data_IF_715661010664
#
_entry.id   IF_715661010664
#
_cell.length_a   1.000
_cell.length_b   1.000
_cell.length_c   1.000
_cell.angle_alpha   90.00
_cell.angle_beta   90.00
_cell.angle_gamma   90.00
#
_symmetry.space_group_name_H-M   'P 1'
#
loop_
_entity.id
_entity.type
_entity.pdbx_description
1 polymer ?
#
# COMPACT_ATOMS: atom_id res chain seq x y z
N UNK A 1 16.38 27.30 4.07
CA UNK A 1 15.90 26.16 3.40
C UNK A 1 15.23 27.14 1.53
N UNK A 2 15.01 27.20 0.76
CA UNK A 2 15.06 27.72 -0.76
C UNK A 2 14.00 26.69 -1.53
N UNK A 3 12.87 27.04 -1.61
CA UNK A 3 12.09 26.07 -2.12
C UNK A 3 10.81 26.69 -3.21
N UNK A 4 10.81 25.95 -4.49
CA UNK A 4 9.54 27.05 -5.70
C UNK A 4 8.89 25.90 -5.77
N UNK A 5 7.66 26.06 -6.50
CA UNK A 5 7.36 25.40 -7.25
C UNK A 5 7.36 24.74 -8.84
N UNK A 6 7.00 23.54 -8.73
CA UNK A 6 7.32 22.94 -10.12
C UNK A 6 5.96 22.74 -10.30
N UNK A 7 5.24 23.20 -11.85
CA UNK A 7 4.19 22.86 -12.53
C UNK A 7 4.06 22.04 -13.51
N UNK A 8 4.70 20.67 -14.01
CA UNK A 8 4.47 20.30 -15.07
C UNK A 8 2.99 20.54 -15.56
N UNK A 9 2.81 20.56 -16.91
CA UNK A 9 2.17 20.68 -18.09
C UNK A 9 1.77 20.14 -19.33
N UNK A 10 0.51 19.29 -19.54
CA UNK A 10 0.51 18.39 -21.36
C UNK A 10 -0.88 18.70 -21.65
N UNK A 11 -1.57 20.15 -22.90
CA UNK A 11 -2.23 20.01 -22.82
C UNK A 11 -3.45 20.81 -21.97
N UNK A 12 -3.11 21.53 -20.73
CA UNK A 12 -3.95 21.68 -19.98
C UNK A 12 -3.65 23.61 -19.69
N UNK A 13 -4.92 23.70 -20.64
CA UNK A 13 -4.98 25.20 -20.60
C UNK A 13 -5.99 26.27 -19.89
N UNK A 14 -6.87 25.18 -19.19
CA UNK A 14 -7.94 25.88 -18.84
C UNK A 14 -7.45 26.54 -17.25
N UNK A 15 -7.21 26.21 -16.93
CA UNK A 15 -6.71 26.62 -15.62
C UNK A 15 -5.51 26.66 -15.15
N UNK A 16 -4.64 26.18 -15.91
CA UNK A 16 -3.14 26.59 -15.29
C UNK A 16 -2.70 28.20 -14.69
N UNK A 17 -3.73 29.02 -15.57
CA UNK A 17 -3.37 30.32 -15.03
C UNK A 17 -3.71 30.45 -13.81
N UNK A 18 -4.97 30.07 -13.69
CA UNK A 18 -5.43 30.08 -12.10
C UNK A 18 -4.87 29.16 -10.61
N UNK A 19 -4.10 27.94 -11.23
CA UNK A 19 -2.84 27.05 -10.15
C UNK A 19 -1.74 28.11 -10.28
N UNK A 20 -1.24 28.75 -11.56
CA UNK A 20 -0.27 29.65 -10.94
C UNK A 20 -0.44 30.56 -10.08
N UNK A 21 -1.63 31.26 -10.40
CA UNK A 21 -1.83 32.59 -9.53
C UNK A 21 -1.85 31.94 -7.87
N UNK A 22 -2.94 30.97 -7.63
CA UNK A 22 -3.17 30.33 -6.58
C UNK A 22 -1.42 30.07 -6.48
N UNK A 23 -0.69 29.46 -6.31
CA UNK A 23 0.50 29.21 -6.08
C UNK A 23 1.66 30.49 -5.56
N UNK A 24 1.30 31.56 -6.51
CA UNK A 24 1.97 32.69 -6.04
C UNK A 24 1.71 33.48 -4.78
N UNK A 25 -0.05 33.24 -4.42
CA UNK A 25 -0.11 33.58 -3.46
C UNK A 25 0.39 33.16 -2.00
N UNK A 26 0.68 31.92 -1.95
CA UNK A 26 2.14 31.83 -0.83
C UNK A 26 3.38 32.02 -1.29
N UNK A 27 4.00 33.27 -1.87
CA UNK A 27 5.43 33.78 -2.27
C UNK A 27 5.95 32.36 -2.99
N UNK A 28 5.90 31.93 -3.25
CA UNK A 28 6.75 30.72 -3.74
C UNK A 28 6.99 31.35 -5.22
N UNK A 29 8.31 30.91 -5.56
CA UNK A 29 8.77 31.15 -7.00
C UNK A 29 7.94 30.05 -7.76
N UNK A 30 7.48 29.85 -8.98
CA UNK A 30 6.96 29.32 -10.21
C UNK A 30 7.72 28.75 -11.27
N UNK A 31 8.35 27.44 -11.53
CA UNK A 31 8.88 26.74 -12.35
C UNK A 31 8.06 26.03 -13.50
N UNK A 32 7.37 26.66 -14.44
CA UNK A 32 6.36 25.73 -15.63
C UNK A 32 7.51 25.14 -16.28
N UNK A 33 7.17 23.73 -16.64
CA UNK A 33 7.44 22.64 -17.59
C UNK A 33 6.54 22.57 -19.00
N UNK A 34 6.70 22.99 -20.09
CA UNK A 34 5.45 22.74 -20.42
C UNK A 34 6.05 21.22 -21.16
N UNK A 35 5.57 20.04 -21.50
CA UNK A 35 6.11 18.20 -22.60
C UNK A 35 5.25 18.28 -23.14
N UNK A 36 5.85 19.57 -24.35
CA UNK A 36 5.49 19.54 -25.43
C UNK A 36 4.08 19.58 -25.97
N UNK A 37 3.00 20.78 -25.00
CA UNK A 37 2.02 21.02 -25.41
C UNK A 37 1.61 21.49 -27.37
N UNK A 38 0.79 20.92 -27.55
CA UNK A 38 -0.42 21.86 -28.49
C UNK A 38 -0.64 23.51 -28.30
N UNK A 39 -0.89 24.26 -29.10
CA UNK A 39 -1.28 25.15 -28.93
C UNK A 39 -3.25 24.98 -28.51
N UNK A 40 -3.90 25.54 -27.47
CA UNK A 40 -3.60 27.22 -26.76
C UNK A 40 -2.18 26.74 -25.63
N UNK A 41 -2.21 25.34 -25.44
CA UNK A 41 -1.56 25.26 -24.12
C UNK A 41 0.08 26.33 -23.83
N UNK A 42 -0.01 25.97 -24.90
CA UNK A 42 1.91 25.97 -25.32
C UNK A 42 2.39 28.39 -25.75
N UNK A 43 0.75 28.47 -25.70
CA UNK A 43 1.00 30.16 -25.98
C UNK A 43 0.57 30.84 -24.41
N UNK A 44 -0.32 30.13 -23.71
CA UNK A 44 -0.14 30.35 -22.61
C UNK A 44 0.52 30.16 -21.45
N UNK A 45 1.12 29.26 -21.34
CA UNK A 45 2.72 29.02 -20.96
C UNK A 45 3.97 30.08 -21.52
N UNK A 46 4.15 30.19 -22.74
CA UNK A 46 4.55 31.33 -22.66
C UNK A 46 4.53 32.96 -22.60
N UNK A 47 3.04 32.73 -22.62
CA UNK A 47 2.62 34.17 -21.50
C UNK A 47 2.61 34.65 -20.35
N UNK A 48 2.34 33.50 -19.61
CA UNK A 48 2.72 33.18 -18.03
C UNK A 48 4.44 33.27 -17.57
N UNK A 49 5.48 33.44 -18.66
CA UNK A 49 6.82 33.63 -18.23
C UNK A 49 7.44 34.82 -18.14
N UNK A 50 7.37 35.33 -16.38
CA UNK A 50 7.89 36.20 -16.06
C UNK A 50 8.93 36.25 -14.85
N UNK A 51 10.21 35.92 -15.22
CA UNK A 51 11.22 35.53 -14.50
C UNK A 51 10.95 37.59 -13.61
N UNK A 52 11.02 38.40 -13.60
CA UNK A 52 11.12 39.75 -12.88
C UNK A 52 9.99 39.35 -11.93
N UNK A 53 9.01 39.01 -12.08
CA UNK A 53 7.95 38.18 -11.19
C UNK A 53 8.05 37.06 -10.10
N UNK A 54 9.04 36.59 -10.95
CA UNK A 54 9.27 34.79 -10.04
C UNK A 54 8.64 33.76 -11.04
N UNK A 55 8.25 33.51 -12.37
CA UNK A 55 7.58 33.07 -12.78
C UNK A 55 8.17 32.07 -14.02
N UNK A 56 9.16 31.17 -14.33
CA UNK A 56 10.05 30.77 -15.35
C UNK A 56 9.16 29.52 -15.88
N UNK A 57 9.29 29.58 -17.45
CA UNK A 57 8.71 28.46 -18.01
C UNK A 57 9.85 28.15 -19.14
N UNK A 58 10.08 26.75 -19.26
CA UNK A 58 10.44 25.79 -20.40
C UNK A 58 9.71 25.20 -21.30
N UNK A 59 9.91 25.32 -22.29
CA UNK A 59 9.12 24.00 -23.35
C UNK A 59 9.94 22.74 -23.76
N UNK A 60 9.72 21.90 -23.81
CA UNK A 60 9.96 20.56 -24.30
C UNK A 60 9.85 20.24 -25.67
N UNK A 61 10.66 19.90 -26.39
CA UNK A 61 10.63 19.49 -27.87
C UNK A 61 9.43 18.90 -27.98
N UNK A 62 9.55 17.28 -27.37
CA UNK A 62 8.00 17.06 -27.27
C UNK A 62 7.65 16.26 -26.23
N UNK A 63 7.03 15.59 -26.23
CA UNK A 63 6.12 14.78 -24.81
C UNK A 63 6.71 13.53 -24.49
N UNK A 64 7.86 13.81 -23.22
CA UNK A 64 8.39 13.06 -22.46
C UNK A 64 7.68 12.58 -21.31
N UNK A 65 6.53 12.79 -21.12
CA UNK A 65 5.99 12.40 -20.09
C UNK A 65 5.80 12.98 -18.66
N UNK A 66 4.76 12.85 -17.53
CA UNK A 66 5.38 13.55 -16.65
C UNK A 66 6.44 13.51 -15.73
N UNK A 67 6.90 12.28 -15.67
CA UNK A 67 8.26 12.06 -14.88
C UNK A 67 9.50 13.23 -15.40
N UNK A 68 9.05 13.24 -17.08
CA UNK A 68 10.37 14.11 -17.86
C UNK A 68 10.13 15.22 -17.80
N UNK A 69 9.01 15.77 -17.63
CA UNK A 69 8.62 17.14 -17.16
C UNK A 69 9.00 17.52 -15.66
N UNK A 70 8.83 16.78 -15.10
CA UNK A 70 8.99 17.10 -13.07
C UNK A 70 10.40 17.32 -13.18
N UNK A 71 11.52 16.05 -13.76
CA UNK A 71 12.42 15.96 -13.14
C UNK A 71 13.69 17.37 -14.08
N UNK A 72 12.99 17.87 -15.06
CA UNK A 72 13.53 18.90 -16.27
C UNK A 72 13.02 20.08 -14.92
N UNK A 73 11.98 20.20 -14.12
CA UNK A 73 11.73 21.40 -13.33
C UNK A 73 12.67 21.52 -12.07
N UNK A 74 13.06 19.92 -11.43
CA UNK A 74 13.79 19.74 -10.64
C UNK A 74 15.30 20.28 -10.85
N UNK A 75 15.75 20.12 -12.21
CA UNK A 75 16.88 20.17 -13.27
C UNK A 75 17.41 21.74 -12.79
N UNK A 76 15.97 22.56 -13.19
CA UNK A 76 15.95 23.98 -12.85
C UNK A 76 16.09 24.35 -11.66
N UNK A 77 15.16 24.30 -11.21
CA UNK A 77 14.98 24.28 -9.60
C UNK A 77 16.60 24.11 -8.79
N UNK A 78 17.66 23.18 -9.50
CA UNK A 78 19.12 22.89 -8.26
C UNK A 78 20.14 24.22 -9.12
N UNK A 79 20.14 24.26 -10.21
CA UNK A 79 20.51 25.75 -11.00
C UNK A 79 20.14 27.27 -10.60
N UNK A 80 18.85 26.72 -10.02
CA UNK A 80 18.29 28.24 -9.54
C UNK A 80 18.74 28.26 -7.78
N UNK A 81 19.55 27.67 -7.61
CA UNK A 81 19.82 27.58 -6.17
C UNK A 81 18.24 26.86 -5.12
N UNK A 82 17.61 26.05 -5.39
CA UNK A 82 16.41 25.87 -4.96
C UNK A 82 17.26 24.41 -3.92
N UNK A 83 17.16 24.19 -2.79
CA UNK A 83 16.89 22.86 -2.06
C UNK A 83 15.59 22.14 -2.04
N UNK A 84 14.66 22.67 -2.18
CA UNK A 84 13.40 21.93 -2.43
C UNK A 84 12.41 22.33 -3.54
N UNK A 85 11.59 21.54 -4.34
CA UNK A 85 10.49 22.07 -4.98
C UNK A 85 9.41 21.46 -4.83
N UNK A 86 8.09 21.97 -4.96
CA UNK A 86 6.98 21.54 -4.83
C UNK A 86 6.49 21.44 -5.95
N UNK A 87 5.81 19.87 -6.06
CA UNK A 87 5.27 19.56 -7.64
C UNK A 87 3.88 19.88 -7.01
N UNK A 88 3.25 20.40 -8.13
CA UNK A 88 1.90 20.66 -8.77
C UNK A 88 1.12 20.49 -9.45
N UNK A 89 0.05 19.52 -10.24
CA UNK A 89 -0.25 18.95 -11.14
C UNK A 89 -1.13 20.58 -11.74
N UNK A 90 -1.17 20.61 -12.90
CA UNK A 90 -1.89 22.10 -13.46
C UNK A 90 -3.38 21.54 -14.09
N UNK A 91 -3.66 20.59 -13.34
CA UNK A 91 -5.37 20.57 -13.54
C UNK A 91 -6.33 21.15 -12.45
N UNK A 92 -5.44 21.48 -11.32
CA UNK A 92 -6.21 22.51 -10.25
C UNK A 92 -6.88 21.56 -9.32
N UNK A 93 -6.74 20.27 -9.00
CA UNK A 93 -7.47 19.27 -8.68
C UNK A 93 -6.91 19.21 -6.98
N UNK A 94 -5.58 19.65 -6.61
CA UNK A 94 -5.43 19.39 -4.84
C UNK A 94 -5.56 20.79 -4.64
N UNK A 95 -6.50 20.81 -3.56
CA UNK A 95 -6.06 21.77 -2.62
C UNK A 95 -4.73 21.96 -2.20
N UNK A 96 -4.89 23.21 -2.65
CA UNK A 96 -3.68 24.00 -2.35
C UNK A 96 -3.41 24.78 -1.01
N UNK A 97 -4.50 25.01 -0.27
CA UNK A 97 -4.28 25.29 1.05
C UNK A 97 -3.74 24.26 1.95
N UNK A 98 -2.95 23.47 1.68
CA UNK A 98 -2.12 23.02 2.37
C UNK A 98 -0.59 22.78 1.72
N UNK A 99 -0.73 23.75 1.37
CA UNK A 99 1.20 24.53 1.41
C UNK A 99 1.81 24.65 2.31
N UNK A 100 0.42 25.26 2.81
CA UNK A 100 1.56 25.89 4.36
C UNK A 100 1.76 24.80 5.47
N UNK A 101 1.24 23.98 5.15
CA UNK A 101 1.67 22.89 6.19
C UNK A 101 2.70 21.58 5.59
N UNK A 102 2.46 21.73 4.53
CA UNK A 102 3.82 20.90 3.68
C UNK A 102 4.99 21.53 3.67
N UNK A 103 5.07 23.24 3.30
CA UNK A 103 6.28 23.59 3.64
C UNK A 103 6.43 24.26 5.24
N UNK A 104 6.22 23.97 5.86
CA UNK A 104 6.28 23.67 7.84
C UNK A 104 7.09 22.56 7.78
N UNK A 105 6.24 21.52 7.20
CA UNK A 105 7.12 20.06 7.63
C UNK A 105 8.19 20.18 6.85
N UNK A 106 8.79 20.22 5.76
CA UNK A 106 9.85 20.38 5.14
C UNK A 106 10.91 21.25 5.68
N UNK A 107 10.71 22.43 6.45
CA UNK A 107 11.34 23.30 7.46
C UNK A 107 11.97 22.30 8.44
N UNK A 108 10.79 21.56 9.11
CA UNK A 108 11.16 20.82 10.25
C UNK A 108 12.09 19.57 10.76
N UNK A 109 12.21 18.83 9.15
CA UNK A 109 12.76 17.71 8.33
C UNK A 109 13.42 18.25 6.06
N UNK A 110 14.09 18.74 6.63
CA UNK A 110 14.40 19.25 5.14
C UNK A 110 15.34 17.78 4.45
N UNK A 111 15.12 16.93 5.03
CA UNK A 111 15.54 15.72 4.31
C UNK A 111 14.36 14.99 3.68
N UNK A 112 13.35 15.17 4.12
CA UNK A 112 12.31 14.68 3.97
C UNK A 112 11.34 14.18 2.75
N UNK A 113 10.91 13.43 1.74
CA UNK A 113 10.08 13.32 0.81
C UNK A 113 8.44 13.68 1.63
N UNK A 114 7.91 15.09 0.93
CA UNK A 114 6.32 15.27 1.99
C UNK A 114 5.62 15.24 0.71
N UNK A 115 4.16 14.01 0.94
CA UNK A 115 3.40 13.77 0.00
C UNK A 115 1.97 13.96 0.75
N UNK A 116 0.86 14.66 -0.28
CA UNK A 116 -0.51 14.42 -0.04
C UNK A 116 -1.12 13.75 0.11
N UNK A 117 -1.60 12.85 1.03
CA UNK A 117 -2.24 12.09 1.42
C UNK A 117 -4.12 12.24 0.69
N UNK A 118 -4.45 11.91 -0.29
CA UNK A 118 -5.78 12.17 -0.19
C UNK A 118 -6.88 11.62 0.33
N UNK A 119 -7.46 12.47 1.04
CA UNK A 119 -8.99 12.15 1.20
C UNK A 119 -9.86 12.23 0.57
N UNK A 120 -10.74 10.83 0.16
CA UNK A 120 -11.57 11.09 -0.71
C UNK A 120 -13.19 11.24 0.08
N UNK A 121 -14.21 11.96 -0.89
CA UNK A 121 -15.18 11.69 -0.56
C UNK A 121 -15.83 10.72 -1.25
N UNK A 122 -17.14 10.23 -1.38
CA UNK A 122 -18.18 9.43 -1.81
C UNK A 122 -18.19 9.13 -3.32
N UNK A 123 -17.57 10.36 -4.17
CA UNK A 123 -17.69 10.49 -5.43
C UNK A 123 -16.67 9.84 -6.03
N UNK A 124 -15.54 9.06 -5.33
CA UNK A 124 -14.85 7.90 -6.29
C UNK A 124 -15.22 7.36 -6.52
N UNK A 125 -14.82 7.01 -8.46
CA UNK A 125 -15.21 6.02 -8.87
C UNK A 125 -15.17 4.30 -8.34
N UNK A 126 -15.18 3.08 -7.76
CA UNK A 126 -14.78 2.37 -6.98
C UNK A 126 -13.83 1.59 -7.85
N UNK A 127 -14.16 1.85 -9.39
CA UNK A 127 -12.70 1.10 -10.03
C UNK A 127 -11.29 1.69 -9.55
N UNK A 128 -11.58 3.25 -9.41
CA UNK A 128 -10.28 4.00 -9.12
C UNK A 128 -9.38 3.85 -7.84
N UNK A 129 -10.69 3.58 -6.69
CA UNK A 129 -9.81 3.18 -5.59
C UNK A 129 -9.69 1.39 -5.33
N UNK A 130 -9.79 0.74 -6.46
CA UNK A 130 -9.30 -0.73 -6.10
C UNK A 130 -8.13 -0.75 -6.95
N UNK A 131 -7.55 -0.27 -8.00
CA UNK A 131 -6.50 0.51 -8.72
C UNK A 131 -5.03 0.71 -7.64
N UNK A 132 -5.95 1.63 -6.73
CA UNK A 132 -4.89 2.55 -6.28
C UNK A 132 -4.38 1.68 -4.95
N UNK A 133 -5.42 0.90 -4.06
CA UNK A 133 -5.16 0.05 -3.24
C UNK A 133 -4.80 -1.64 -3.75
N UNK A 134 -4.57 -1.94 -4.59
CA UNK A 134 -3.59 -2.73 -5.57
C UNK A 134 -2.16 -2.28 -5.41
N UNK A 135 -2.13 -1.32 -6.04
CA UNK A 135 -0.22 -0.19 -6.24
C UNK A 135 0.07 -0.55 -4.96
N UNK A 136 -0.83 0.33 -3.67
CA UNK A 136 -0.15 0.18 -2.55
C UNK A 136 0.19 -1.36 -1.60
N UNK A 137 -0.52 -2.39 -1.97
CA UNK A 137 -0.01 -3.24 -1.39
C UNK A 137 1.10 -3.64 -2.22
N UNK A 138 1.59 -3.84 -3.44
CA UNK A 138 2.47 -3.76 -4.19
C UNK A 138 4.10 -2.72 -3.67
N UNK A 139 3.75 -1.58 -3.73
CA UNK A 139 4.43 -0.53 -2.52
C UNK A 139 4.92 -1.09 -1.18
N UNK A 140 3.95 -1.85 -1.01
CA UNK A 140 4.33 -2.18 1.12
C UNK A 140 5.33 -3.53 0.70
N UNK A 141 4.88 -4.50 -0.15
CA UNK A 141 5.90 -5.51 -0.55
C UNK A 141 7.36 -4.55 -1.03
N UNK A 142 7.57 -3.92 -1.73
CA UNK A 142 8.88 -3.23 -2.61
C UNK A 142 9.42 -2.73 -1.30
N UNK A 143 9.14 -1.62 -0.37
CA UNK A 143 9.54 -0.94 0.44
C UNK A 143 9.62 -1.94 2.35
N UNK A 144 9.17 -3.30 1.82
CA UNK A 144 8.84 -3.74 2.95
C UNK A 144 8.09 -3.27 4.90
N UNK A 145 7.57 -2.28 4.02
CA UNK A 145 7.27 -1.19 5.22
C UNK A 145 5.75 -0.63 4.58
N UNK A 146 4.51 -0.40 5.78
CA UNK A 146 3.41 0.03 5.70
C UNK A 146 3.74 1.16 5.75
N UNK A 147 4.41 1.90 5.59
CA UNK A 147 4.92 3.70 6.46
C UNK A 147 4.06 4.45 5.00
N UNK A 148 4.24 3.83 3.98
CA UNK A 148 3.93 4.83 2.45
C UNK A 148 2.37 4.53 2.45
N UNK A 149 1.28 5.11 2.46
CA UNK A 149 0.07 5.14 2.79
C UNK A 149 -0.56 5.54 1.29
N UNK A 150 0.67 6.41 0.40
CA UNK A 150 -0.42 6.93 -0.75
C UNK A 150 0.68 7.22 -1.73
N UNK A 151 1.20 6.75 -2.76
CA UNK A 151 2.60 6.41 -3.69
C UNK A 151 1.72 6.88 -4.93
N UNK A 152 1.00 7.25 -5.56
CA UNK A 152 0.21 7.82 -6.57
C UNK A 152 -0.19 9.77 -6.75
N UNK A 153 -0.40 9.63 -5.60
CA UNK A 153 -0.22 11.49 -5.14
C UNK A 153 0.82 12.59 -6.26
N UNK A 154 0.52 13.34 -7.14
CA UNK A 154 1.76 13.73 -7.14
C UNK A 154 1.66 15.34 -6.55
N UNK A 155 0.90 15.43 -5.90
CA UNK A 155 1.49 16.95 -4.88
C UNK A 155 2.52 16.42 -3.72
N UNK A 156 3.65 16.85 -4.17
CA UNK A 156 4.86 16.41 -3.46
C UNK A 156 5.81 17.98 -2.89
N UNK A 157 6.23 17.74 -1.93
CA UNK A 157 7.58 18.19 -1.36
C UNK A 157 8.56 17.74 -1.74
N UNK A 158 10.05 17.58 -2.86
CA UNK A 158 10.84 16.63 -3.22
C UNK A 158 12.16 17.60 -2.61
N UNK A 159 13.35 16.62 -1.92
CA UNK A 159 14.41 17.52 -1.74
C UNK A 159 14.88 16.96 -3.24
N UNK A 160 15.46 18.51 -3.78
CA UNK A 160 15.77 18.22 -5.16
C UNK A 160 16.83 17.39 -5.41
N UNK A 161 18.31 17.56 -4.15
CA UNK A 161 19.61 17.15 -4.31
C UNK A 161 19.03 15.31 -4.88
N UNK A 162 18.31 14.87 -3.85
CA UNK A 162 18.31 13.03 -3.29
C UNK A 162 17.20 13.14 -4.65
N UNK A 163 16.67 13.76 -4.99
CA UNK A 163 15.51 13.33 -5.95
C UNK A 163 16.04 13.18 -7.38
N UNK A 164 17.41 14.17 -7.95
CA UNK A 164 17.82 14.09 -9.02
C UNK A 164 19.27 12.99 -8.92
N UNK A 165 19.45 12.80 -7.89
CA UNK A 165 20.39 11.78 -7.72
C UNK A 165 20.13 10.05 -8.26
N UNK A 166 18.56 9.97 -7.71
CA UNK A 166 17.69 8.77 -8.21
C UNK A 166 17.56 8.76 -9.31
N UNK A 167 17.25 10.09 -10.33
CA UNK A 167 16.72 10.15 -11.47
C UNK A 167 18.19 10.11 -12.57
N UNK A 168 19.42 10.01 -11.87
CA UNK A 168 20.74 10.05 -12.91
C UNK A 168 21.27 8.80 -12.49
N UNK A 169 21.29 8.10 -11.35
CA UNK A 169 21.87 6.82 -11.33
C UNK A 169 21.01 5.81 -11.35
N UNK A 170 19.83 5.91 -11.36
CA UNK A 170 18.80 4.49 -11.15
C UNK A 170 18.06 4.47 -12.31
N UNK A 171 17.55 5.88 -12.76
CA UNK A 171 16.44 6.03 -13.58
C UNK A 171 15.09 5.58 -12.90
N UNK A 172 14.59 6.36 -13.21
CA UNK A 172 12.63 6.31 -13.47
C UNK A 172 12.11 6.32 -14.38
N UNK A 173 10.65 5.33 -14.42
CA UNK A 173 9.53 5.85 -15.06
C UNK A 173 9.50 7.28 -15.70
N UNK A 174 8.97 7.30 -16.95
CA UNK A 174 8.93 8.19 -17.71
C UNK A 174 7.64 9.29 -17.78
N UNK A 175 6.52 8.12 -17.01
CA UNK A 175 4.93 8.76 -17.51
C UNK A 175 3.96 8.38 -16.29
N UNK A 176 3.25 7.44 -16.11
CA UNK A 176 2.31 7.37 -14.70
C UNK A 176 3.31 6.50 -13.81
N UNK A 177 3.87 5.50 -13.98
CA UNK A 177 4.79 5.01 -13.55
C UNK A 177 6.06 5.85 -12.28
N UNK A 178 6.13 6.87 -12.86
CA UNK A 178 6.86 8.01 -12.17
C UNK A 178 6.96 8.32 -10.56
N UNK A 179 5.61 9.11 -10.25
CA UNK A 179 5.57 8.98 -8.79
C UNK A 179 5.70 7.60 -7.89
N UNK A 180 5.20 6.81 -8.46
CA UNK A 180 5.61 5.76 -7.78
C UNK A 180 6.53 5.39 -7.25
N UNK A 181 7.41 4.94 -8.51
CA UNK A 181 8.65 5.02 -8.48
C UNK A 181 9.84 5.47 -8.24
N UNK A 182 9.62 6.98 -8.46
CA UNK A 182 10.66 8.32 -7.59
C UNK A 182 10.47 7.76 -5.86
N UNK A 183 9.23 7.80 -5.13
CA UNK A 183 9.43 7.59 -3.89
C UNK A 183 9.54 6.09 -3.59
N UNK A 184 9.63 5.37 -4.03
CA UNK A 184 10.14 3.91 -3.49
C UNK A 184 11.63 4.00 -3.35
N UNK A 185 12.14 4.40 -4.63
CA UNK A 185 13.81 4.40 -4.72
C UNK A 185 13.88 6.07 -3.60
N UNK A 186 13.77 6.54 -3.38
CA UNK A 186 13.96 7.64 -2.52
C UNK A 186 13.53 7.01 -1.22
N UNK A 187 12.87 6.03 -0.61
CA UNK A 187 12.51 5.59 0.24
C UNK A 187 13.44 4.09 0.36
N UNK A 188 14.05 3.92 -0.29
CA UNK A 188 15.33 3.06 -0.21
C UNK A 188 16.59 3.17 0.05
N UNK A 189 16.91 4.64 0.05
CA UNK A 189 17.91 5.89 -0.02
C UNK A 189 17.97 6.04 1.26
N UNK A 190 16.32 5.77 2.15
CA UNK A 190 16.60 6.69 3.50
C UNK A 190 16.13 8.21 3.56
N UNK A 191 15.24 8.34 2.30
CA UNK A 191 14.99 9.71 2.79
C UNK A 191 13.32 9.40 3.10
N UNK A 192 12.98 10.36 4.53
CA UNK A 192 12.20 10.43 5.23
C UNK A 192 10.81 10.15 4.43
N UNK A 193 9.48 10.17 4.67
CA UNK A 193 7.72 10.35 4.16
C UNK A 193 7.37 10.99 5.05
N UNK A 194 6.71 11.94 5.18
CA UNK A 194 5.89 12.42 5.41
C UNK A 194 4.49 12.24 5.24
N UNK A 195 3.50 12.31 5.48
CA UNK A 195 2.18 12.53 4.66
C UNK A 195 1.21 13.69 5.30
N UNK A 196 0.77 14.61 3.61
CA UNK A 196 -0.19 15.22 4.61
C UNK A 196 -1.77 14.98 4.35
N UNK A 197 -2.74 15.04 5.13
CA UNK A 197 -3.90 14.57 4.81
C UNK A 197 -5.06 15.90 3.26
N UNK A 198 -5.02 15.64 2.58
CA UNK A 198 -5.16 16.82 1.03
C UNK A 198 -6.24 16.55 0.79
N UNK A 199 -7.46 17.17 0.54
CA UNK A 199 -8.54 16.99 -0.06
C UNK A 199 -7.87 16.68 -1.70
N UNK A 200 -8.86 16.06 -2.34
CA UNK A 200 -8.88 16.27 -4.09
C UNK A 200 -10.08 15.83 -4.49
N UNK A 201 -10.22 17.04 -5.51
CA UNK A 201 -11.68 17.47 -5.69
C UNK A 201 -11.69 16.91 -7.43
N UNK A 202 -12.91 16.23 -7.40
CA UNK A 202 -13.15 15.81 -9.32
C UNK A 202 -13.45 16.27 -9.84
N UNK A 203 -13.29 17.60 -10.93
CA UNK A 203 -14.26 17.96 -11.70
C UNK A 203 -15.05 17.22 -12.69
N UNK A 204 -16.16 17.30 -13.05
CA UNK A 204 -17.07 16.56 -13.85
C UNK A 204 -16.81 16.66 -14.69
N UNK A 205 -16.08 17.64 -15.38
CA UNK A 205 -15.50 17.74 -16.98
C UNK A 205 -14.04 16.97 -16.91
N UNK A 206 -13.64 16.09 -16.18
CA UNK A 206 -11.92 16.04 -15.89
C UNK A 206 -12.12 15.26 -16.93
N UNK A 207 -10.79 15.57 -18.09
CA UNK A 207 -10.05 14.94 -19.14
C UNK A 207 -8.75 14.10 -18.82
N UNK A 208 -9.10 12.69 -18.65
CA UNK A 208 -7.60 11.53 -18.27
C UNK A 208 -6.87 11.52 -19.15
N UNK A 209 -5.88 11.30 -19.41
CA UNK A 209 -4.84 11.69 -19.97
C UNK A 209 -4.23 9.88 -20.04
N UNK A 210 -4.79 8.98 -19.06
CA UNK A 210 -4.70 7.34 -18.49
C UNK A 210 -5.70 6.79 -19.76
N UNK A 211 -4.40 6.08 -20.54
CA UNK A 211 -4.50 4.69 -21.19
C UNK A 211 -4.68 3.54 -20.42
N UNK A 212 -5.65 3.02 -20.36
CA UNK A 212 -6.02 1.52 -19.78
C UNK A 212 -4.81 0.65 -19.77
N UNK A 213 -4.68 0.22 -21.11
CA UNK A 213 -3.71 -1.04 -21.62
C UNK A 213 -2.43 -0.89 -21.28
N UNK A 214 -2.32 0.49 -21.44
CA UNK A 214 -0.94 0.94 -21.91
C UNK A 214 -0.42 1.44 -20.02
N UNK A 215 -0.96 2.07 -19.65
CA UNK A 215 0.22 2.49 -18.48
C UNK A 215 -0.75 1.43 -17.81
N UNK A 216 -1.45 0.19 -17.53
CA UNK A 216 -1.70 -0.61 -16.45
C UNK A 216 -0.32 -1.95 -17.01
N UNK A 217 0.19 -2.14 -17.74
CA UNK A 217 1.42 -2.56 -18.27
C UNK A 217 2.11 -2.28 -17.69
N UNK A 218 2.64 -0.41 -18.04
CA UNK A 218 3.55 0.17 -17.66
C UNK A 218 3.71 0.06 -16.28
N UNK A 219 3.04 0.09 -15.18
CA UNK A 219 2.90 0.04 -13.98
C UNK A 219 3.48 -1.06 -13.59
N UNK A 220 2.29 -2.29 -14.28
CA UNK A 220 3.06 -3.82 -13.82
C UNK A 220 4.87 -3.86 -14.01
N UNK A 221 4.91 -3.42 -14.53
CA UNK A 221 6.69 -3.65 -15.03
C UNK A 221 7.15 -3.06 -14.45
N UNK A 222 6.78 -1.73 -13.94
CA UNK A 222 7.45 -0.62 -12.86
C UNK A 222 7.50 -1.38 -11.42
N UNK A 223 6.48 -2.13 -11.34
CA UNK A 223 6.30 -2.87 -10.00
C UNK A 223 7.12 -4.21 -9.79
N UNK A 224 7.30 -5.24 -11.63
CA UNK A 224 7.98 -5.74 -11.35
C UNK A 224 9.63 -5.57 -11.45
N UNK A 225 9.98 -4.22 -11.80
CA UNK A 225 11.34 -4.02 -11.50
C UNK A 225 11.54 -3.65 -10.16
N UNK A 226 10.83 -2.80 -8.92
CA UNK A 226 11.06 -2.38 -7.67
C UNK A 226 11.38 -3.61 -7.02
N UNK A 227 9.92 -4.61 -7.60
CA UNK A 227 10.17 -6.42 -6.68
C UNK A 227 11.61 -6.91 -6.76
N UNK A 228 12.45 -6.88 -7.88
CA UNK A 228 13.33 -7.22 -8.02
C UNK A 228 14.60 -6.48 -7.45
N UNK A 229 14.55 -5.00 -7.43
CA UNK A 229 14.85 -4.15 -6.94
C UNK A 229 15.36 -4.68 -5.30
N UNK A 230 14.14 -4.58 -4.96
CA UNK A 230 14.12 -5.39 -3.33
C UNK A 230 14.61 -6.20 -2.96
N UNK A 231 14.72 -7.49 -3.69
CA UNK A 231 15.28 -8.90 -3.54
C UNK A 231 16.71 -8.56 -3.30
N UNK A 232 16.93 -7.60 -4.67
CA UNK A 232 18.28 -7.25 -4.87
C UNK A 232 19.02 -6.57 -3.40
N UNK A 233 17.98 -5.70 -2.36
CA UNK A 233 18.50 -5.49 -1.34
C UNK A 233 18.31 -6.17 -0.10
N UNK A 234 17.44 -7.40 -0.42
CA UNK A 234 17.36 -8.34 0.72
C UNK A 234 17.76 -8.30 1.92
N UNK A 235 19.05 -9.21 1.24
CA UNK A 235 20.55 -9.34 1.98
C UNK A 235 20.84 -8.52 3.50
N UNK A 236 21.23 -6.58 2.64
CA UNK A 236 21.43 -5.94 3.48
C UNK A 236 20.48 -5.22 4.68
N UNK A 237 19.06 -5.00 3.61
CA UNK A 237 18.09 -5.22 4.64
C UNK A 237 18.11 -6.55 5.65
N UNK A 238 18.38 -7.51 5.66
CA UNK A 238 18.21 -8.79 6.57
C UNK A 238 19.49 -8.56 7.91
N UNK A 239 20.31 -7.76 7.15
CA UNK A 239 22.01 -7.62 8.33
C UNK A 239 21.64 -6.33 9.07
N UNK A 240 21.08 -5.36 8.49
CA UNK A 240 20.52 -4.18 9.20
C UNK A 240 19.62 -4.15 10.19
N UNK A 241 19.10 -5.58 10.46
CA UNK A 241 17.97 -6.16 11.35
C UNK A 241 16.39 -6.23 11.49
N UNK A 242 16.23 -5.61 9.91
CA UNK A 242 15.52 -5.43 8.93
C UNK A 242 14.17 -3.97 8.98
N UNK A 243 15.52 -2.89 9.45
CA UNK A 243 14.88 -1.84 8.80
C UNK A 243 15.31 -1.40 8.02
N UNK A 244 15.43 0.06 7.15
CA UNK A 244 15.58 0.82 6.07
C UNK A 244 16.28 1.65 6.92
N UNK A 245 16.86 2.53 6.53
CA UNK A 245 17.79 3.79 7.67
C UNK A 245 16.69 4.81 8.22
N UNK A 246 15.31 4.82 7.75
CA UNK A 246 14.55 5.57 8.30
C UNK A 246 13.51 5.03 9.47
N UNK A 247 13.63 3.92 9.83
CA UNK A 247 12.99 3.42 10.96
C UNK A 247 13.53 3.68 12.28
N UNK A 248 15.11 3.99 12.17
CA UNK A 248 15.77 4.84 13.14
C UNK A 248 15.55 6.14 13.45
N UNK A 249 14.77 7.11 12.79
CA UNK A 249 14.09 8.16 13.32
C UNK A 249 12.96 8.41 13.87
N UNK A 250 12.27 7.32 13.63
CA UNK A 250 10.38 7.15 13.88
C UNK A 250 10.54 7.08 15.18
N UNK A 251 11.42 6.02 15.68
CA UNK A 251 11.71 5.63 16.87
C UNK A 251 11.90 6.62 18.35
N UNK A 252 12.27 7.83 17.96
CA UNK A 252 12.38 8.74 19.00
C UNK A 252 11.49 9.36 19.38
N UNK A 253 10.22 9.64 18.55
CA UNK A 253 9.47 10.77 18.81
C UNK A 253 7.94 9.93 19.55
N UNK A 254 8.08 8.52 19.14
CA UNK A 254 7.07 7.83 19.92
C UNK A 254 7.21 6.37 21.02
N UNK A 255 7.66 7.74 22.44
CA UNK A 255 7.64 6.37 23.19
C UNK A 255 6.29 7.00 24.01
N UNK A 256 5.55 6.31 24.58
CA UNK A 256 4.47 5.91 25.41
C UNK A 256 3.43 6.23 25.44
N UNK A 257 1.88 5.43 24.58
CA UNK A 257 0.98 5.17 24.85
C UNK A 257 0.15 4.60 24.19
N UNK A 258 -0.65 3.41 24.36
CA UNK A 258 -1.48 2.49 23.62
C UNK A 258 -0.64 1.29 22.46
N UNK A 259 -0.51 0.43 22.92
CA UNK A 259 0.22 -0.89 22.29
C UNK A 259 -1.19 -1.33 21.94
N UNK A 260 -2.06 -1.38 22.86
CA UNK A 260 -3.22 -2.39 23.00
C UNK A 260 -4.42 -1.99 21.89
N UNK A 261 -4.48 -0.85 21.21
CA UNK A 261 -5.20 -0.10 20.15
C UNK A 261 -5.03 -0.72 18.72
N UNK A 262 -3.62 -0.75 18.66
CA UNK A 262 -3.47 -0.51 17.35
C UNK A 262 -3.53 -1.58 15.87
N UNK A 263 -4.08 -2.63 16.56
CA UNK A 263 -4.22 -3.69 16.09
C UNK A 263 -5.93 -3.75 15.26
N UNK A 264 -6.56 -3.31 16.17
CA UNK A 264 -7.85 -3.39 15.84
C UNK A 264 -8.65 -2.84 14.86
N UNK A 265 -7.84 -1.86 14.24
CA UNK A 265 -7.74 -0.62 13.43
C UNK A 265 -7.41 -0.79 12.12
N UNK A 266 -7.03 -1.68 11.72
CA UNK A 266 -6.59 -2.30 10.46
C UNK A 266 -7.78 -2.61 9.79
N UNK A 267 -7.73 -1.56 8.43
CA UNK A 267 -9.05 -1.36 7.99
C UNK A 267 -9.38 -2.85 6.84
N UNK A 268 -10.46 -3.29 7.70
CA UNK A 268 -10.86 -4.69 7.19
C UNK A 268 -11.17 -5.16 5.61
N UNK A 269 -11.17 -3.78 5.14
CA UNK A 269 -11.89 -3.66 3.67
C UNK A 269 -10.98 -4.52 2.46
N UNK A 270 -9.23 -4.15 2.62
CA UNK A 270 -8.53 -4.78 1.58
C UNK A 270 -8.81 -6.53 2.22
N UNK A 271 -8.73 -6.88 3.50
CA UNK A 271 -9.55 -8.48 3.71
C UNK A 271 -10.46 -8.66 2.75
N UNK A 272 -11.70 -8.43 2.38
CA UNK A 272 -12.42 -8.87 1.75
C UNK A 272 -12.48 -9.39 0.20
N UNK A 273 -11.12 -8.50 -0.15
CA UNK A 273 -11.29 -8.51 -1.71
C UNK A 273 -10.22 -9.95 -1.81
N UNK A 274 -9.10 -9.80 -0.81
CA UNK A 274 -8.10 -10.66 -0.83
C UNK A 274 -9.01 -12.23 -0.67
N UNK A 275 -9.77 -12.02 0.20
CA UNK A 275 -10.58 -13.46 0.77
C UNK A 275 -11.32 -13.76 -0.74
N UNK A 276 -12.06 -12.93 -1.61
CA UNK A 276 -12.61 -13.71 -3.09
C UNK A 276 -11.70 -13.99 -3.43
N UNK A 277 -10.73 -13.14 -3.86
CA UNK A 277 -9.49 -13.27 -4.81
C UNK A 277 -8.72 -14.78 -4.37
N UNK A 278 -8.99 -15.39 -3.22
CA UNK A 278 -8.15 -16.84 -2.66
C UNK A 278 -9.22 -17.67 -3.27
N UNK A 279 -10.52 -17.24 -2.87
CA UNK A 279 -11.62 -17.97 -3.08
C UNK A 279 -11.97 -18.48 -4.47
N UNK A 280 -10.96 -17.68 -5.48
CA UNK A 280 -11.49 -17.53 -6.66
C UNK A 280 -10.65 -18.34 -7.45
N UNK A 281 -8.85 -18.50 -6.80
CA UNK A 281 -8.14 -18.94 -7.36
C UNK A 281 -8.34 -20.30 -6.81
N UNK A 282 -8.66 -20.42 -5.55
CA UNK A 282 -8.77 -22.15 -5.11
C UNK A 282 -9.87 -23.19 -5.76
N UNK A 283 -10.45 -22.15 -6.19
CA UNK A 283 -11.41 -22.85 -7.20
C UNK A 283 -11.27 -23.26 -8.23
N UNK A 284 -10.43 -21.98 -9.26
CA UNK A 284 -10.07 -22.54 -10.60
C UNK A 284 -8.54 -22.70 -10.47
N UNK A 285 -7.89 -23.32 -9.61
CA UNK A 285 -6.05 -23.67 -9.83
C UNK A 285 -6.09 -24.36 -8.61
N UNK A 286 -6.81 -24.84 -7.87
CA UNK A 286 -6.73 -25.40 -6.20
C UNK A 286 -5.69 -24.59 -5.07
N UNK A 287 -5.77 -25.92 -4.07
CA UNK A 287 -4.81 -25.24 -2.49
C UNK A 287 -3.60 -25.22 -3.09
N UNK A 288 -2.44 -25.66 -4.23
CA UNK A 288 -1.19 -25.42 -4.41
C UNK A 288 -1.17 -23.84 -4.78
N UNK A 289 -2.06 -23.83 -5.80
CA UNK A 289 -1.81 -22.58 -6.58
C UNK A 289 -1.98 -20.59 -5.30
N UNK A 290 -2.95 -21.25 -4.62
CA UNK A 290 -3.19 -20.24 -3.43
C UNK A 290 -2.18 -20.31 -2.63
N UNK A 291 -1.57 -21.55 -2.06
CA UNK A 291 -0.43 -21.56 -1.13
C UNK A 291 0.90 -20.70 -1.92
N UNK A 292 1.20 -21.17 -3.07
CA UNK A 292 2.16 -20.29 -4.11
C UNK A 292 1.83 -18.69 -3.94
N UNK A 293 0.71 -18.45 -4.26
CA UNK A 293 0.61 -17.02 -3.91
C UNK A 293 0.58 -16.36 -2.45
N UNK A 294 0.23 -17.48 -1.44
CA UNK A 294 0.31 -16.61 0.04
C UNK A 294 1.82 -16.74 0.03
N UNK A 295 2.40 -17.74 -0.28
CA UNK A 295 4.07 -17.68 0.16
C UNK A 295 4.75 -16.87 0.25
N UNK A 296 4.93 -15.53 -0.66
CA UNK A 296 5.92 -14.43 -0.39
C UNK A 296 5.05 -13.46 0.36
N UNK A 297 3.91 -13.12 0.78
CA UNK A 297 3.24 -12.97 1.58
C UNK A 297 3.22 -12.79 3.30
N UNK A 298 3.56 -14.82 3.37
CA UNK A 298 3.88 -14.92 4.68
C UNK A 298 5.43 -14.60 4.38
N UNK A 299 6.12 -14.75 3.85
CA UNK A 299 7.57 -14.14 3.97
C UNK A 299 7.69 -12.76 4.26
N UNK A 300 7.21 -12.02 4.02
CA UNK A 300 7.31 -10.74 3.92
C UNK A 300 6.46 -10.56 5.81
N UNK A 301 5.39 -10.59 6.13
CA UNK A 301 4.94 -10.71 7.19
C UNK A 301 6.03 -11.60 8.35
N UNK A 302 7.00 -12.58 8.01
CA UNK A 302 8.02 -13.31 8.70
C UNK A 302 9.11 -12.57 9.29
N UNK A 303 9.42 -11.81 7.86
CA UNK A 303 10.40 -10.88 7.76
C UNK A 303 10.48 -9.56 8.52
N UNK A 304 9.21 -9.09 8.31
CA UNK A 304 8.44 -7.47 8.42
C UNK A 304 8.08 -7.99 10.04
N UNK A 305 7.51 -9.00 10.61
CA UNK A 305 7.01 -8.97 11.87
C UNK A 305 7.70 -9.45 12.85
N UNK A 306 8.26 -8.38 13.98
CA UNK A 306 9.45 -8.92 14.52
C UNK A 306 8.30 -9.17 16.13
N UNK A 307 7.61 -8.77 16.47
CA UNK A 307 6.57 -9.09 17.37
C UNK A 307 5.65 -10.46 17.07
N UNK A 308 5.27 -10.64 15.95
CA UNK A 308 5.27 -12.09 15.66
C UNK A 308 6.21 -13.18 15.75
N UNK A 309 7.18 -12.97 15.27
CA UNK A 309 8.38 -13.87 15.66
C UNK A 309 8.83 -14.03 16.83
N UNK A 310 8.86 -13.13 18.25
CA UNK A 310 9.49 -13.48 19.16
C UNK A 310 8.31 -13.91 19.88
N UNK A 311 6.60 -14.14 19.67
CA UNK A 311 5.66 -15.25 19.95
C UNK A 311 5.67 -16.23 19.57
N UNK A 312 6.42 -16.07 18.26
CA UNK A 312 6.16 -17.41 17.66
C UNK A 312 7.18 -18.54 18.39
N UNK A 313 8.74 -17.78 18.62
CA UNK A 313 9.96 -17.98 19.37
C UNK A 313 9.54 -18.73 20.69
N UNK A 314 8.48 -18.14 21.07
CA UNK A 314 8.40 -17.83 23.00
C UNK A 314 7.62 -19.27 22.38
N UNK A 315 6.65 -19.59 21.86
CA UNK A 315 5.27 -20.52 21.84
C UNK A 315 6.51 -21.73 21.73
N UNK A 316 6.82 -22.23 20.35
CA UNK A 316 7.75 -22.95 20.29
C UNK A 316 8.70 -23.29 21.50
N UNK A 317 9.86 -22.55 21.96
CA UNK A 317 10.42 -22.46 23.60
C UNK A 317 9.10 -23.80 24.62
N UNK A 318 8.35 -22.78 24.62
CA UNK A 318 7.67 -23.46 25.92
C UNK A 318 7.08 -24.57 25.58
N UNK A 319 6.72 -25.01 23.94
CA UNK A 319 6.07 -26.53 23.37
C UNK A 319 7.29 -27.12 23.57
N UNK A 320 8.73 -27.06 23.18
CA UNK A 320 9.69 -27.89 23.38
C UNK A 320 10.15 -28.20 24.76
N UNK A 321 10.16 -26.92 25.94
CA UNK A 321 10.25 -27.24 27.26
C UNK A 321 9.41 -28.53 27.99
N UNK A 322 7.92 -28.09 27.32
CA UNK A 322 6.81 -29.24 27.57
C UNK A 322 7.20 -30.75 26.70
N UNK A 323 8.08 -31.09 26.41
CA UNK A 323 8.32 -32.04 25.71
C UNK A 323 8.02 -32.35 24.29
N UNK A 324 7.43 -31.44 23.35
CA UNK A 324 6.78 -31.16 22.28
C UNK A 324 8.50 -31.82 21.61
N UNK A 325 8.45 -32.21 20.09
CA UNK A 325 9.77 -32.81 19.21
C UNK A 325 10.20 -31.34 18.36
N UNK A 326 10.23 -30.17 18.76
CA UNK A 326 10.00 -28.89 17.61
C UNK A 326 11.27 -28.06 18.62
N UNK A 327 12.20 -28.09 18.27
CA UNK A 327 13.47 -27.18 18.64
C UNK A 327 12.88 -25.64 18.42
N UNK A 328 13.15 -24.77 19.28
CA UNK A 328 12.99 -23.29 18.58
C UNK A 328 13.98 -22.46 17.62
N UNK A 329 13.99 -23.22 16.73
CA UNK A 329 14.96 -22.69 15.66
C UNK A 329 13.91 -21.88 14.86
N UNK A 330 14.94 -20.23 14.00
CA UNK A 330 14.11 -19.76 12.92
C UNK A 330 13.43 -20.24 12.32
N UNK A 331 13.86 -21.60 11.63
CA UNK A 331 13.62 -22.40 10.28
C UNK A 331 11.80 -23.01 10.91
N UNK A 332 12.25 -23.48 12.40
CA UNK A 332 10.88 -23.95 12.73
C UNK A 332 9.44 -22.88 13.60
N UNK A 333 10.30 -21.49 13.57
CA UNK A 333 9.50 -20.42 13.34
C UNK A 333 8.86 -20.28 12.06
N UNK A 334 9.30 -19.86 11.41
CA UNK A 334 8.95 -19.59 9.77
C UNK A 334 7.94 -20.71 9.55
N UNK A 335 8.19 -21.95 9.63
CA UNK A 335 7.35 -23.45 9.26
C UNK A 335 5.99 -22.89 10.22
N UNK A 336 5.99 -22.17 11.03
CA UNK A 336 5.33 -22.08 12.59
C UNK A 336 4.39 -21.19 11.62
N UNK A 337 4.46 -19.63 10.87
CA UNK A 337 3.96 -18.71 10.40
C UNK A 337 3.53 -19.59 8.82
N UNK A 338 4.18 -20.66 8.01
CA UNK A 338 3.61 -21.09 7.05
C UNK A 338 2.42 -22.51 7.62
N UNK A 339 2.09 -22.96 8.29
CA UNK A 339 1.50 -23.39 8.88
C UNK A 339 -0.04 -22.79 9.27
N UNK A 340 0.86 -21.59 10.12
CA UNK A 340 -0.41 -20.74 9.94
C UNK A 340 -0.83 -20.27 9.16
N UNK A 341 -0.28 -19.69 7.63
CA UNK A 341 -1.17 -19.33 6.44
C UNK A 341 -1.71 -20.22 5.53
N UNK A 342 -1.68 -21.85 6.18
CA UNK A 342 -2.12 -23.05 5.19
C UNK A 342 -3.59 -22.66 6.28
N UNK A 343 -3.63 -22.61 7.63
CA UNK A 343 -4.88 -23.07 8.20
C UNK A 343 -5.82 -21.96 8.07
N UNK A 344 -5.27 -20.14 7.75
CA UNK A 344 -6.18 -19.00 7.04
C UNK A 344 -6.51 -19.85 5.77
N UNK A 345 -5.98 -20.36 4.64
CA UNK A 345 -6.37 -20.72 3.54
C UNK A 345 -7.14 -21.71 3.90
N UNK A 346 -7.32 -22.55 4.52
CA UNK A 346 -8.33 -23.67 5.03
C UNK A 346 -9.41 -23.59 5.24
N UNK A 347 -9.43 -22.69 6.40
CA UNK A 347 -10.34 -21.28 6.87
C UNK A 347 -11.47 -20.67 5.76
N UNK A 348 -10.72 -20.00 4.60
CA UNK A 348 -11.27 -19.74 3.65
C UNK A 348 -11.47 -20.40 2.25
N UNK A 349 -10.97 -21.61 2.60
CA UNK A 349 -11.96 -22.67 1.47
C UNK A 349 -13.22 -23.21 1.82
N UNK A 350 -13.23 -23.48 3.51
CA UNK A 350 -14.48 -23.76 4.02
C UNK A 350 -15.65 -22.82 4.51
N UNK A 351 -15.08 -22.00 4.25
CA UNK A 351 -16.31 -20.33 3.36
C UNK A 351 -16.75 -20.47 2.37
N UNK A 352 -16.11 -20.51 1.69
CA UNK A 352 -16.34 -20.48 -0.13
C UNK A 352 -16.84 -22.28 -0.18
N UNK A 353 -16.97 -23.10 0.97
CA UNK A 353 -18.24 -24.06 0.46
C UNK A 353 -16.93 -25.06 -0.43
N UNK A 354 -15.14 -25.27 -0.47
CA UNK A 354 -14.93 -25.62 -1.68
C UNK A 354 -14.13 -26.98 -0.43
N UNK A 355 -14.21 -26.51 0.66
CA UNK A 355 -14.02 -27.83 1.06
C UNK A 355 -14.94 -28.99 1.68
N UNK A 356 -14.32 -30.10 1.11
CA UNK A 356 -15.12 -31.74 1.26
C UNK A 356 -14.74 -32.42 2.04
N UNK A 357 -16.19 -33.06 2.75
CA UNK A 357 -15.67 -34.21 4.10
C UNK A 357 -14.62 -35.08 3.51
N UNK A 358 -14.81 -35.43 2.18
CA UNK A 358 -13.63 -36.29 1.87
C UNK A 358 -12.12 -36.00 1.61
N UNK A 359 -11.76 -35.03 1.82
CA UNK A 359 -10.45 -34.15 2.20
C UNK A 359 -10.27 -33.94 3.75
N UNK A 360 -10.90 -34.33 4.43
CA UNK A 360 -10.78 -34.25 6.05
C UNK A 360 -10.02 -35.80 6.38
N UNK A 361 -9.11 -35.64 7.20
CA UNK A 361 -8.80 -36.73 7.65
C UNK A 361 -9.34 -37.13 8.99
N UNK A 362 -10.26 -37.79 9.30
CA UNK A 362 -11.27 -38.28 10.18
C UNK A 362 -10.87 -38.98 11.35
N UNK A 363 -10.37 -39.24 12.34
CA UNK A 363 -10.40 -39.89 13.90
C UNK A 363 -11.40 -41.54 13.41
N UNK A 364 -11.00 -42.32 13.08
CA UNK A 364 -11.54 -43.97 13.42
C UNK A 364 -13.14 -43.86 13.91
N UNK A 365 -12.93 -43.34 14.87
CA UNK A 365 -14.10 -42.60 15.96
C UNK A 365 -14.85 -41.56 16.06
N UNK A 366 -14.84 -40.69 15.06
CA UNK A 366 -15.82 -38.95 14.42
C UNK A 366 -16.89 -40.03 14.24
N UNK A 367 -17.18 -41.05 13.74
CA UNK A 367 -18.57 -41.16 13.76
C UNK A 367 -19.36 -41.22 14.86
N UNK A 368 -19.07 -41.72 16.16
CA UNK A 368 -18.85 -42.05 17.51
C UNK A 368 -19.46 -40.47 18.63
N UNK A 369 -19.25 -39.04 17.62
CA UNK A 369 -19.41 -37.77 18.56
C UNK A 369 -21.23 -37.52 17.99
N UNK A 370 -21.44 -37.87 17.04
CA UNK A 370 -22.73 -38.17 16.69
C UNK A 370 -23.53 -38.94 16.98
N UNK A 371 -23.01 -39.85 17.52
CA UNK A 371 -23.58 -40.91 18.23
C UNK A 371 -23.75 -41.02 19.85
N UNK A 372 -23.16 -40.36 20.33
CA UNK A 372 -23.44 -39.35 21.80
C UNK A 372 -24.83 -38.20 21.56
N UNK A 373 -24.84 -37.98 20.65
CA UNK A 373 -25.72 -36.73 20.69
C UNK A 373 -27.28 -37.34 20.11
N UNK A 374 -28.20 -36.71 21.48
CA UNK A 374 -29.51 -37.20 21.02
C UNK A 374 -30.00 -36.39 20.21
N UNK A 375 -30.68 -37.25 19.13
CA UNK A 375 -31.69 -36.42 17.86
C UNK A 375 -32.65 -35.35 18.20
N UNK A 376 -33.28 -35.60 19.68
CA UNK A 376 -34.77 -35.06 19.82
C UNK A 376 -34.27 -33.86 21.14
N UNK A 377 -32.64 -33.76 21.35
CA UNK A 377 -32.71 -32.54 22.13
C UNK A 377 -31.66 -31.81 21.97
N UNK A 378 -31.29 -30.58 22.10
CA UNK A 378 -30.66 -29.17 21.98
C UNK A 378 -29.19 -29.82 22.93
N UNK A 379 -28.42 -30.01 22.19
CA UNK A 379 -26.77 -30.40 22.53
C UNK A 379 -25.73 -28.80 22.67
N UNK A 380 -24.96 -28.19 23.97
CA UNK A 380 -23.85 -27.16 23.81
C UNK A 380 -22.80 -28.25 23.39
N UNK A 381 -21.88 -27.41 22.29
CA UNK A 381 -20.67 -27.78 22.14
C UNK A 381 -19.72 -26.95 22.16
N UNK A 382 -18.78 -27.28 23.91
CA UNK A 382 -17.77 -26.59 24.21
C UNK A 382 -16.86 -26.66 23.48
N UNK A 383 -16.17 -25.76 22.56
CA UNK A 383 -15.09 -25.94 21.64
C UNK A 383 -13.83 -25.04 22.08
N UNK A 384 -12.74 -25.49 21.85
CA UNK A 384 -11.55 -24.40 22.30
C UNK A 384 -10.89 -24.17 20.85
N UNK A 385 -9.98 -22.76 21.03
CA UNK A 385 -9.67 -22.97 19.81
C UNK A 385 -8.50 -23.31 19.04
N UNK A 386 -8.39 -24.53 19.65
CA UNK A 386 -7.38 -25.47 19.15
C UNK A 386 -7.73 -26.10 18.06
N UNK A 387 -7.37 -25.83 16.75
CA UNK A 387 -7.84 -26.77 15.55
C UNK A 387 -8.44 -25.79 14.62
N UNK A 388 -9.03 -25.83 13.30
CA UNK A 388 -9.88 -25.24 12.32
C UNK A 388 -11.58 -25.44 13.30
N UNK A 389 -11.63 -24.66 13.84
CA UNK A 389 -13.14 -24.57 14.11
C UNK A 389 -14.28 -24.44 12.62
N UNK A 390 -13.95 -23.70 11.91
CA UNK A 390 -14.45 -23.86 10.30
C UNK A 390 -14.76 -25.02 9.83
N UNK A 391 -14.14 -26.20 10.23
CA UNK A 391 -14.22 -27.55 9.71
C UNK A 391 -15.19 -28.00 10.45
N UNK A 392 -15.72 -27.96 11.83
CA UNK A 392 -17.08 -28.35 12.15
C UNK A 392 -18.04 -28.16 11.72
N UNK A 393 -17.99 -26.57 11.01
CA UNK A 393 -19.30 -26.56 10.51
C UNK A 393 -19.63 -27.22 9.02
N UNK A 394 -18.12 -27.03 8.24
CA UNK A 394 -18.41 -28.26 7.25
C UNK A 394 -19.25 -29.16 7.59
N UNK A 395 -18.51 -30.07 8.78
CA UNK A 395 -18.85 -31.72 9.20
C UNK A 395 -20.34 -31.15 9.57
N UNK A 396 -21.21 -30.22 10.22
CA UNK A 396 -22.32 -30.29 10.67
C UNK A 396 -22.83 -30.19 9.30
N UNK A 397 -22.76 -29.63 8.26
CA UNK A 397 -23.82 -29.35 7.02
C UNK A 397 -23.86 -30.57 6.18
N UNK A 398 -23.18 -31.04 6.69
CA UNK A 398 -23.45 -33.23 5.76
C UNK A 398 -25.02 -33.59 6.23
N UNK A 399 -25.09 -33.47 7.37
CA UNK A 399 -26.27 -33.93 8.00
C UNK A 399 -27.61 -32.80 8.22
N UNK A 400 -28.60 -32.84 6.84
CA UNK A 400 -29.48 -31.83 7.02
C UNK A 400 -30.77 -31.52 8.10
N UNK A 401 -30.55 -32.68 9.12
CA UNK A 401 -31.35 -32.65 10.25
C UNK A 401 -30.33 -31.98 11.44
N UNK A 402 -29.37 -31.27 11.48
CA UNK A 402 -28.74 -30.40 12.06
C UNK A 402 -28.83 -29.28 12.26
N UNK A 403 -28.95 -28.17 12.82
CA UNK A 403 -29.13 -27.37 12.70
C UNK A 403 -27.41 -26.93 14.34
N UNK A 404 -26.99 -26.17 13.54
CA UNK A 404 -25.55 -25.96 14.25
C UNK A 404 -25.77 -23.91 14.68
N UNK A 405 -26.22 -23.75 15.80
CA UNK A 405 -26.00 -22.16 15.91
C UNK A 405 -24.47 -21.95 16.88
N UNK A 406 -23.99 -21.00 15.97
CA UNK A 406 -22.12 -20.50 16.90
C UNK A 406 -22.46 -19.08 17.37
N UNK A 407 -22.35 -19.47 18.85
CA UNK A 407 -22.16 -18.21 19.49
C UNK A 407 -21.08 -17.46 19.44
N UNK A 408 -20.81 -16.95 18.94
CA UNK A 408 -19.81 -15.74 18.69
C UNK A 408 -19.61 -14.67 19.15
N UNK A 409 -18.59 -14.14 19.74
CA UNK A 409 -18.16 -13.01 20.44
C UNK A 409 -17.66 -11.63 19.42
N UNK A 410 -18.16 -10.76 18.65
CA UNK A 410 -17.90 -10.18 17.79
C UNK A 410 -17.20 -9.02 18.14
N UNK A 411 -17.17 -8.82 18.97
CA UNK A 411 -17.44 -6.76 19.70
C UNK A 411 -15.75 -6.39 18.62
N UNK A 412 -15.01 -7.01 17.76
CA UNK A 412 -13.87 -6.46 17.05
C UNK A 412 -13.71 -7.08 15.83
N UNK A 413 -14.75 -7.97 15.53
CA UNK A 413 -14.89 -8.38 14.06
C UNK A 413 -16.05 -8.34 13.51
N UNK A 414 -17.25 -7.04 13.91
CA UNK A 414 -18.17 -6.74 13.42
C UNK A 414 -18.47 -6.84 11.81
N UNK A 415 -16.90 -5.82 11.08
CA UNK A 415 -17.64 -6.22 9.56
C UNK A 415 -16.99 -7.81 9.05
N UNK A 416 -16.25 -8.69 9.63
CA UNK A 416 -16.10 -9.58 9.37
C UNK A 416 -17.62 -10.87 9.69
N UNK A 417 -18.39 -10.51 10.59
CA UNK A 417 -19.51 -11.15 10.68
C UNK A 417 -20.94 -10.74 9.93
N UNK A 418 -20.26 -9.71 9.17
CA UNK A 418 -21.25 -9.54 7.67
C UNK A 418 -20.95 -9.94 6.42
N UNK A 419 -19.69 -10.34 6.25
CA UNK A 419 -18.88 -11.00 5.48
C UNK A 419 -19.85 -12.68 5.62
N UNK A 420 -19.41 -13.10 6.64
CA UNK A 420 -19.81 -14.34 6.59
C UNK A 420 -21.16 -14.72 6.72
N UNK A 421 -22.13 -14.09 7.16
CA UNK A 421 -23.77 -14.19 6.51
C UNK A 421 -24.00 -13.60 4.77
N UNK A 422 -23.17 -13.69 3.93
CA UNK A 422 -23.36 -13.05 2.96
C UNK A 422 -22.26 -14.49 1.58
N UNK A 423 -21.54 -14.90 2.27
CA UNK A 423 -21.27 -16.31 2.08
C UNK A 423 -21.72 -17.43 2.21
#
# INVERSE_FOLDING_TARGET
MKICAVIPTYNHHDVLGDVVARVREYDLPVIIIDDGSNTPTHDIVAALHDPENGVTCQHLAENGGKGVAVMAGLAMAERAGFTHAIQVDADGQHNLDRLTEMIRIAHEDPTALITGLPVYDDSIPQKRRIGRWVSHVWVWIETLSTHIRDSMCGFRVYPVSESLAVWREEGCGHKMDFDTELMVRLYWRGVPVHHVPTEVTYPENNTSNFRMWKDNLLISWMHTRLVFGMLGRLPGYIWRGGKFAQDQTADRGQDSTDASAHWAEIDERGMYFGMRFLGWVYRVAGRRACLAIMLPVIVYFYLTGGIARRASHDFLTRAHQNGAPVAPTRWNSFRHFLRFGESALDKIAAWCGELKIDDLELPDDADNLFAYMPRDQAAVLLVSHFGNMELVRAIASRDRDFRVNVLLHQKNAARFGRVLQKL
#
